data_IF_658943518400
#
_entry.id   IF_658943518400
#
_cell.length_a   1.000
_cell.length_b   1.000
_cell.length_c   1.000
_cell.angle_alpha   90.00
_cell.angle_beta   90.00
_cell.angle_gamma   90.00
#
_symmetry.space_group_name_H-M   'P 1'
#
loop_
_entity.id
_entity.type
_entity.pdbx_description
1 polymer ?
#
# COMPACT_ATOMS: atom_id res chain seq x y z
N UNK A 1 -2.94 -16.45 -13.96
CA UNK A 1 -3.79 -15.14 -13.29
C UNK A 1 -4.76 -15.98 -12.51
N UNK A 2 -4.62 -15.81 -11.23
CA UNK A 2 -6.00 -16.10 -10.34
C UNK A 2 -7.52 -15.40 -10.33
N UNK A 3 -8.69 -16.08 -10.65
CA UNK A 3 -9.59 -15.04 -11.16
C UNK A 3 -9.55 -14.23 -9.55
N UNK A 4 -9.48 -14.33 -8.59
CA UNK A 4 -9.34 -12.98 -7.66
C UNK A 4 -8.73 -11.78 -8.26
N UNK A 5 -7.67 -11.89 -8.60
CA UNK A 5 -6.48 -11.06 -9.58
C UNK A 5 -7.17 -10.68 -10.30
N UNK A 6 -7.53 -10.93 -11.82
CA UNK A 6 -8.41 -10.50 -12.57
C UNK A 6 -9.79 -10.04 -12.18
N UNK A 7 -10.54 -9.84 -10.74
CA UNK A 7 -11.68 -9.21 -10.61
C UNK A 7 -10.95 -7.68 -9.95
N UNK A 8 -9.97 -7.63 -8.70
CA UNK A 8 -9.62 -7.23 -8.75
C UNK A 8 -9.02 -5.77 -9.76
N UNK A 9 -8.12 -6.63 -10.57
CA UNK A 9 -7.67 -5.47 -11.73
C UNK A 9 -8.71 -4.94 -12.61
N UNK A 10 -9.69 -5.70 -12.88
CA UNK A 10 -11.03 -4.93 -13.25
C UNK A 10 -11.40 -3.86 -12.75
N UNK A 11 -11.80 -4.21 -11.23
CA UNK A 11 -12.10 -3.32 -9.90
C UNK A 11 -11.26 -1.95 -10.51
N UNK A 12 -10.18 -2.17 -10.36
CA UNK A 12 -9.34 -0.87 -9.87
C UNK A 12 -9.70 0.25 -11.35
N UNK A 13 -9.56 -0.65 -12.43
CA UNK A 13 -9.39 -0.12 -13.71
C UNK A 13 -10.97 0.85 -13.96
N UNK A 14 -12.17 0.38 -13.60
CA UNK A 14 -13.01 0.80 -13.32
C UNK A 14 -13.27 2.20 -12.51
N UNK A 15 -13.02 2.14 -11.07
CA UNK A 15 -12.59 2.73 -10.25
C UNK A 15 -11.69 3.97 -10.72
N UNK A 16 -10.43 3.95 -11.41
CA UNK A 16 -9.47 4.70 -11.67
C UNK A 16 -10.30 5.42 -13.12
N UNK A 17 -11.12 4.89 -13.69
CA UNK A 17 -11.52 5.39 -15.20
C UNK A 17 -13.04 6.35 -14.77
N UNK A 18 -13.52 5.98 -13.67
CA UNK A 18 -14.55 7.12 -13.43
C UNK A 18 -14.05 7.88 -12.40
N UNK A 19 -12.80 8.00 -12.13
CA UNK A 19 -12.32 9.06 -11.51
C UNK A 19 -11.85 9.78 -12.84
N UNK A 20 -11.85 9.77 -13.57
CA UNK A 20 -11.09 10.58 -14.71
C UNK A 20 -9.85 10.26 -15.16
N UNK A 21 -9.66 9.17 -14.84
CA UNK A 21 -7.80 8.58 -14.93
C UNK A 21 -8.00 7.55 -15.82
N UNK A 22 -6.54 7.79 -16.31
CA UNK A 22 -6.34 6.65 -17.37
C UNK A 22 -6.59 5.13 -17.12
N UNK A 23 -7.53 4.52 -17.69
CA UNK A 23 -7.97 3.39 -17.19
C UNK A 23 -6.71 1.88 -17.57
N UNK A 24 -5.63 2.40 -18.12
CA UNK A 24 -4.53 1.93 -18.29
C UNK A 24 -3.22 1.44 -17.68
N UNK A 25 -3.01 1.01 -16.39
CA UNK A 25 -1.60 0.96 -15.68
C UNK A 25 -0.44 0.69 -16.73
N UNK A 26 0.63 1.06 -15.75
CA UNK A 26 2.38 0.89 -16.34
C UNK A 26 2.11 -0.46 -15.24
N UNK A 27 2.58 -1.87 -15.72
CA UNK A 27 3.24 -2.58 -14.61
C UNK A 27 4.19 -2.72 -14.79
N UNK A 28 4.52 -3.14 -13.14
CA UNK A 28 5.85 -3.51 -13.13
C UNK A 28 5.61 -4.85 -11.86
N UNK A 29 6.56 -5.81 -12.24
CA UNK A 29 6.34 -7.23 -11.87
C UNK A 29 7.70 -7.66 -10.78
N UNK A 30 7.23 -7.68 -9.94
CA UNK A 30 8.49 -8.51 -8.82
C UNK A 30 8.01 -9.74 -8.00
N UNK A 31 9.46 -10.25 -8.64
CA UNK A 31 9.07 -12.13 -8.16
C UNK A 31 10.42 -12.28 -6.85
N UNK A 32 9.60 -12.79 -5.57
CA UNK A 32 10.33 -12.89 -4.45
C UNK A 32 10.47 -14.83 -4.45
N UNK A 33 12.19 -15.36 -4.06
CA UNK A 33 12.12 -16.59 -4.23
C UNK A 33 11.30 -17.23 -3.40
N UNK A 34 10.86 -18.12 -4.21
CA UNK A 34 9.89 -19.07 -3.41
C UNK A 34 7.91 -18.42 -2.68
N UNK A 35 8.23 -17.51 -3.70
CA UNK A 35 6.65 -16.73 -3.59
C UNK A 35 6.14 -16.33 -4.91
N UNK A 36 4.53 -16.29 -4.85
CA UNK A 36 4.21 -15.76 -6.41
C UNK A 36 4.52 -14.53 -6.35
N UNK A 37 4.87 -14.18 -7.65
CA UNK A 37 4.97 -12.68 -7.65
C UNK A 37 4.13 -11.50 -7.64
N UNK A 38 4.17 -10.43 -7.10
CA UNK A 38 3.57 -9.23 -6.95
C UNK A 38 3.73 -8.50 -7.76
N UNK A 39 2.54 -8.01 -8.76
CA UNK A 39 2.20 -7.13 -9.45
C UNK A 39 2.31 -5.41 -9.50
N UNK A 40 3.02 -4.58 -9.23
CA UNK A 40 2.86 -2.99 -8.96
C UNK A 40 2.13 -2.55 -10.60
N UNK A 41 0.79 -2.09 -10.06
CA UNK A 41 -0.08 -1.00 -11.12
C UNK A 41 0.61 0.40 -10.92
N UNK A 42 1.08 1.05 -11.65
CA UNK A 42 0.94 2.51 -11.70
C UNK A 42 0.24 3.41 -12.43
N UNK A 43 -0.91 4.23 -12.05
CA UNK A 43 -1.81 4.87 -12.75
C UNK A 43 -1.27 6.24 -12.93
N UNK A 44 -1.38 6.42 -13.85
CA UNK A 44 -0.64 8.06 -14.58
C UNK A 44 -1.67 8.98 -13.74
N UNK A 45 -1.01 10.36 -13.18
CA UNK A 45 -1.84 11.32 -12.83
C UNK A 45 -2.79 12.18 -13.64
N UNK A 46 -3.93 12.03 -13.04
CA UNK A 46 -4.86 13.24 -13.73
C UNK A 46 -4.47 15.30 -13.63
N UNK A 47 -5.46 15.44 -13.54
CA UNK A 47 -4.94 17.00 -12.86
C UNK A 47 -4.68 17.46 -11.76
N UNK A 48 -4.76 16.74 -11.08
CA UNK A 48 -4.30 16.54 -9.45
C UNK A 48 -2.86 16.06 -9.24
N UNK A 49 -2.04 15.95 -10.33
CA UNK A 49 -0.88 15.22 -10.35
C UNK A 49 -0.35 14.20 -9.76
N UNK A 50 -1.62 13.32 -9.12
CA UNK A 50 -1.27 12.12 -8.31
C UNK A 50 -1.22 11.56 -8.87
N UNK A 51 -0.28 10.24 -8.10
CA UNK A 51 0.40 8.85 -9.30
C UNK A 51 -0.10 7.88 -8.07
N UNK A 52 -0.72 6.72 -8.37
CA UNK A 52 -1.77 5.63 -7.49
C UNK A 52 -0.67 4.65 -8.28
N UNK A 53 0.07 4.17 -7.35
CA UNK A 53 0.63 2.63 -6.80
C UNK A 53 -0.10 1.83 -6.14
N UNK A 54 -0.51 0.60 -6.96
CA UNK A 54 -1.73 -0.26 -6.35
C UNK A 54 -0.73 -1.92 -6.45
N UNK A 55 -0.82 -2.78 -5.44
CA UNK A 55 -0.38 -3.73 -5.44
C UNK A 55 -1.33 -4.68 -6.11
N UNK A 56 -0.93 -5.90 -6.59
CA UNK A 56 -1.85 -6.51 -6.96
C UNK A 56 -1.05 -7.92 -6.88
N UNK A 57 -1.66 -8.76 -6.05
CA UNK A 57 -1.12 -10.23 -5.84
C UNK A 57 -1.05 -10.76 -4.08
N UNK A 58 -1.32 -9.39 -3.29
CA UNK A 58 -1.32 -9.57 -1.90
C UNK A 58 -2.19 -10.37 -1.66
N UNK A 59 -4.03 -9.75 -2.32
CA UNK A 59 -5.23 -10.77 -1.82
C UNK A 59 -5.21 -11.75 -2.39
N UNK A 60 -4.20 -12.43 -3.19
CA UNK A 60 -4.49 -13.68 -4.23
C UNK A 60 -5.05 -14.93 -3.04
N UNK A 61 -3.97 -14.87 -1.82
CA UNK A 61 -4.89 -15.89 -0.93
C UNK A 61 -5.14 -15.12 0.62
N UNK A 62 -5.68 -15.41 1.73
CA UNK A 62 -6.37 -14.36 2.25
C UNK A 62 -5.40 -15.00 3.44
N UNK A 63 -4.89 -13.63 4.28
CA UNK A 63 -3.79 -13.22 5.39
C UNK A 63 -4.23 -14.28 6.29
N UNK A 64 -3.15 -15.07 6.87
CA UNK A 64 -3.36 -16.17 7.88
C UNK A 64 -3.45 -14.96 9.26
N UNK A 65 -3.96 -15.51 10.11
CA UNK A 65 -4.25 -15.53 11.27
C UNK A 65 -3.04 -16.07 12.31
N UNK A 66 -2.15 -15.14 12.82
CA UNK A 66 -0.88 -16.24 13.20
C UNK A 66 -1.26 -17.00 14.56
N UNK A 67 -2.24 -16.77 14.72
CA UNK A 67 -2.68 -17.15 16.36
C UNK A 67 -3.67 -18.57 15.69
N UNK A 68 -3.91 -18.56 14.51
CA UNK A 68 -5.04 -19.84 13.74
C UNK A 68 -3.75 -21.02 13.59
N UNK A 69 -4.41 -21.82 14.78
CA UNK A 69 -4.06 -23.72 14.43
C UNK A 69 -4.02 -24.19 13.31
N UNK A 70 -4.90 -23.92 12.36
CA UNK A 70 -5.51 -23.96 10.95
C UNK A 70 -5.41 -23.22 10.14
N UNK A 71 -5.00 -23.04 9.39
CA UNK A 71 -5.38 -21.49 8.20
C UNK A 71 -6.59 -22.15 6.96
N UNK A 72 -7.54 -21.10 7.32
CA UNK A 72 -8.69 -21.69 6.07
C UNK A 72 -8.40 -20.88 5.11
N UNK A 73 -8.08 -21.83 3.74
CA UNK A 73 -7.63 -21.51 2.23
C UNK A 73 -8.28 -20.19 1.93
N UNK A 74 -10.18 -20.13 1.90
CA UNK A 74 -10.62 -19.26 1.56
C UNK A 74 -10.99 -18.22 2.50
N UNK A 75 -11.70 -18.36 3.46
CA UNK A 75 -11.61 -17.64 4.91
C UNK A 75 -10.10 -16.95 4.91
N UNK A 76 -10.56 -15.49 5.31
CA UNK A 76 -9.89 -14.69 6.36
C UNK A 76 -9.50 -13.07 5.20
N UNK A 77 -9.09 -12.18 6.25
CA UNK A 77 -9.06 -11.08 5.52
C UNK A 77 -7.95 -10.71 4.29
N UNK A 78 -8.45 -10.07 3.36
CA UNK A 78 -7.79 -9.87 2.16
C UNK A 78 -7.66 -8.51 1.79
N UNK A 79 -6.47 -8.05 1.41
CA UNK A 79 -5.78 -6.50 1.04
C UNK A 79 -5.30 -6.62 -0.16
N UNK A 80 -5.64 -5.42 -0.97
CA UNK A 80 -4.42 -4.68 -1.71
C UNK A 80 -4.06 -3.47 -1.05
N UNK A 81 -2.60 -2.56 -1.43
CA UNK A 81 -2.29 -1.62 -0.68
C UNK A 81 -2.11 -0.87 -2.01
N UNK A 82 -2.46 0.46 -1.58
CA UNK A 82 -2.19 1.31 -2.66
C UNK A 82 -1.23 3.12 -1.88
N UNK A 83 -0.62 3.04 -2.32
CA UNK A 83 0.13 4.56 -2.25
C UNK A 83 0.11 5.38 -3.03
N UNK A 84 0.47 6.84 -2.68
CA UNK A 84 0.06 8.10 -3.50
C UNK A 84 0.90 9.12 -3.13
N UNK A 85 1.63 9.44 -4.52
CA UNK A 85 2.69 10.48 -4.48
C UNK A 85 2.22 11.48 -5.37
N UNK A 86 1.95 12.80 -5.00
CA UNK A 86 1.51 14.20 -5.85
C UNK A 86 3.18 14.35 -6.71
N UNK A 87 3.08 14.25 -8.19
CA UNK A 87 4.26 14.74 -8.98
C UNK A 87 5.52 13.96 -8.53
N UNK A 88 5.69 12.96 -8.39
CA UNK A 88 7.04 12.11 -7.87
C UNK A 88 8.19 12.41 -8.69
N UNK A 89 8.18 12.94 -10.30
CA UNK A 89 8.63 12.87 -11.21
C UNK A 89 9.11 11.34 -10.91
N UNK A 90 10.55 11.35 -11.68
CA UNK A 90 11.29 9.82 -11.61
C UNK A 90 11.81 9.21 -10.17
N UNK A 91 11.18 8.16 -9.80
CA UNK A 91 11.69 7.49 -8.56
C UNK A 91 11.81 6.17 -8.89
N UNK A 92 13.12 5.97 -8.22
CA UNK A 92 13.53 4.10 -8.93
C UNK A 92 13.13 3.37 -7.26
N UNK A 93 12.86 1.87 -6.99
CA UNK A 93 12.78 0.99 -5.99
C UNK A 93 11.39 1.24 -5.92
N UNK A 94 10.34 2.01 -5.66
CA UNK A 94 9.35 2.07 -5.10
C UNK A 94 8.26 0.58 -5.23
N UNK A 95 8.58 0.21 -6.72
CA UNK A 95 7.85 -0.95 -6.79
C UNK A 95 7.86 -2.16 -6.68
N UNK A 96 9.59 -1.82 -5.85
CA UNK A 96 10.28 -3.15 -5.65
C UNK A 96 9.64 -3.18 -3.69
N UNK A 97 9.65 -1.58 -3.30
CA UNK A 97 9.35 -1.50 -1.71
C UNK A 97 7.94 -2.16 -1.76
N UNK A 98 7.05 -1.73 -2.46
CA UNK A 98 5.48 -2.22 -2.26
C UNK A 98 5.11 -3.11 -2.55
N UNK A 99 5.67 -3.98 -3.48
CA UNK A 99 6.06 -5.20 -3.59
C UNK A 99 6.37 -6.30 -2.35
N UNK A 100 7.87 -5.70 -1.19
CA UNK A 100 7.72 -6.12 -0.69
C UNK A 100 6.79 -6.18 1.21
N UNK A 101 5.90 -5.17 0.64
CA UNK A 101 5.11 -4.73 1.82
C UNK A 101 3.51 -5.41 1.39
N UNK A 102 3.37 -5.78 0.10
CA UNK A 102 2.20 -6.54 -0.98
C UNK A 102 2.51 -8.05 -0.22
N UNK A 103 3.89 -8.25 0.14
CA UNK A 103 4.23 -9.59 0.42
C UNK A 103 4.51 -10.27 1.68
N UNK A 104 4.30 -9.09 2.65
CA UNK A 104 4.32 -9.71 3.84
C UNK A 104 3.75 -10.69 4.58
N UNK A 105 2.13 -10.47 4.19
CA UNK A 105 1.31 -11.66 4.56
C UNK A 105 1.87 -13.04 4.15
N UNK A 106 2.53 -13.10 3.28
CA UNK A 106 2.25 -14.39 2.34
C UNK A 106 4.59 -14.75 3.32
N UNK A 107 4.98 -13.82 3.22
CA UNK A 107 6.34 -14.54 4.24
C UNK A 107 6.66 -14.39 5.73
N UNK A 108 5.76 -13.17 6.39
CA UNK A 108 6.16 -12.72 7.31
C UNK A 108 5.23 -13.32 8.45
N UNK A 109 3.59 -13.74 7.82
CA UNK A 109 2.54 -14.29 8.48
C UNK A 109 1.81 -12.53 8.75
N UNK A 110 2.05 -11.23 8.62
CA UNK A 110 1.69 -10.10 8.67
C UNK A 110 0.12 -10.12 8.61
N UNK A 111 -0.59 -9.45 9.21
CA UNK A 111 -1.84 -8.95 8.77
C UNK A 111 -2.02 -7.45 8.50
N UNK A 112 -2.57 -7.61 7.32
CA UNK A 112 -2.35 -5.60 7.21
C UNK A 112 -4.02 -5.25 7.34
N UNK A 113 -4.10 -4.71 8.18
CA UNK A 113 -4.81 -4.02 8.73
C UNK A 113 -4.59 -2.10 9.03
N UNK A 114 -5.98 -1.80 9.02
CA UNK A 114 -5.76 -0.14 8.90
C UNK A 114 -5.19 0.07 10.52
N UNK A 115 -4.61 1.08 10.77
CA UNK A 115 -3.57 1.42 11.92
C UNK A 115 -2.30 0.89 12.02
N UNK A 116 -2.14 -0.61 10.80
CA UNK A 116 -0.67 -1.22 11.21
C UNK A 116 0.05 -0.27 10.58
N UNK A 117 1.52 -0.75 11.25
CA UNK A 117 2.46 0.44 10.61
C UNK A 117 3.48 -0.92 10.32
N UNK A 118 4.14 -0.99 9.34
CA UNK A 118 4.80 -1.60 8.77
C UNK A 118 6.45 -0.87 8.55
N UNK A 119 7.43 -1.31 8.97
CA UNK A 119 8.92 -0.77 8.91
C UNK A 119 9.65 -1.49 8.20
N UNK A 120 9.99 -1.15 6.87
CA UNK A 120 10.47 -1.90 5.68
C UNK A 120 12.25 -1.99 6.53
N UNK A 121 12.97 -0.95 6.93
CA UNK A 121 13.95 -0.86 7.62
C UNK A 121 15.13 0.06 6.29
N UNK A 122 14.44 -0.12 5.15
CA UNK A 122 15.14 0.94 4.32
C UNK A 122 14.66 1.95 3.14
N UNK A 123 14.88 2.89 2.61
CA UNK A 123 14.53 3.67 1.75
C UNK A 123 13.44 2.93 0.78
N UNK A 124 12.22 3.67 1.18
CA UNK A 124 10.72 3.63 0.30
C UNK A 124 11.28 3.26 -1.33
N UNK A 125 11.67 4.33 -2.01
CA UNK A 125 12.44 4.88 -3.02
C UNK A 125 13.74 5.59 -2.93
N UNK A 126 14.16 5.91 -4.45
CA UNK A 126 15.27 6.83 -4.45
C UNK A 126 15.19 7.93 -5.83
N UNK A 127 15.60 9.02 -5.34
CA UNK A 127 15.24 10.02 -6.71
C UNK A 127 16.49 10.97 -7.03
N UNK A 128 17.39 10.42 -7.91
CA UNK A 128 18.50 10.83 -8.99
C UNK A 128 19.37 10.23 -7.77
N UNK A 129 19.49 8.74 -7.52
CA UNK A 129 20.34 8.49 -6.59
C UNK A 129 20.42 8.51 -5.32
N UNK A 130 19.40 9.64 -4.90
CA UNK A 130 19.48 10.09 -3.38
C UNK A 130 18.14 8.95 -2.27
N UNK A 131 18.78 8.28 -1.26
CA UNK A 131 17.47 7.68 -1.12
C UNK A 131 16.71 8.80 0.09
N UNK A 132 15.25 8.45 0.00
CA UNK A 132 13.83 8.57 0.58
C UNK A 132 14.44 9.03 2.17
N UNK A 133 13.54 10.00 2.58
CA UNK A 133 13.71 9.64 3.75
C UNK A 133 12.96 8.94 4.52
N UNK A 134 12.09 7.99 3.72
CA UNK A 134 10.97 7.34 4.20
C UNK A 134 11.55 5.95 4.28
N UNK A 135 11.25 5.33 5.39
CA UNK A 135 11.83 3.78 5.50
C UNK A 135 10.54 2.96 6.01
N UNK A 136 8.97 3.25 6.32
CA UNK A 136 8.32 2.91 7.01
C UNK A 136 6.84 3.27 6.32
N UNK A 137 5.99 2.50 6.24
CA UNK A 137 4.20 2.85 6.04
C UNK A 137 3.32 2.75 7.28
N UNK A 138 2.61 3.97 7.26
CA UNK A 138 1.45 3.54 8.38
C UNK A 138 0.58 3.34 7.39
N UNK A 139 -0.41 2.19 7.54
CA UNK A 139 -1.49 1.95 6.59
C UNK A 139 -3.02 3.00 7.19
N UNK A 140 -3.65 2.87 6.43
CA UNK A 140 -5.15 3.40 6.81
C UNK A 140 -5.94 2.92 6.16
N UNK A 141 -7.54 3.85 5.60
CA UNK A 141 -8.58 3.35 4.90
C UNK A 141 -8.01 3.99 3.82
N UNK A 142 -8.63 3.23 2.51
CA UNK A 142 -8.65 3.98 1.36
C UNK A 142 -9.83 4.57 1.09
N UNK A 143 -10.30 5.47 -0.36
CA UNK A 143 -11.02 5.71 -0.53
C UNK A 143 -11.69 4.54 -1.74
N UNK A 144 -11.26 3.79 -2.22
CA UNK A 144 -11.76 2.53 -3.13
C UNK A 144 -12.51 1.88 -2.29
N UNK A 145 -13.30 1.51 -2.95
CA UNK A 145 -14.54 0.30 -2.36
C UNK A 145 -14.11 -1.09 -2.03
N UNK A 146 -14.62 -1.43 -1.24
CA UNK A 146 -14.03 -3.02 -1.01
C UNK A 146 -14.43 -4.02 -2.58
N UNK A 147 -14.05 -4.84 -2.89
CA UNK A 147 -14.50 -5.62 -4.01
C UNK A 147 -15.19 -6.85 -2.99
N UNK A 148 -16.31 -7.05 -3.24
CA UNK A 148 -16.59 -8.50 -2.60
C UNK A 148 -16.98 -9.42 -3.48
N UNK A 149 -16.20 -10.71 -2.68
CA UNK A 149 -16.22 -12.03 -3.94
C UNK A 149 -16.79 -12.99 -2.67
N UNK A 150 -17.04 -13.86 -3.98
CA UNK A 150 -18.22 -15.31 -3.50
C UNK A 150 -17.99 -15.47 -2.77
N UNK A 151 -19.08 -15.83 -1.56
CA UNK A 151 -18.76 -16.74 -0.41
C UNK A 151 -18.75 -18.15 -0.76
N UNK A 152 -17.50 -18.59 0.04
CA UNK A 152 -17.05 -18.11 1.73
C UNK A 152 -16.09 -17.33 1.71
N UNK A 153 -15.89 -16.37 0.91
CA UNK A 153 -14.66 -15.28 0.43
C UNK A 153 -14.97 -13.93 0.72
N UNK A 154 -13.83 -13.30 1.92
CA UNK A 154 -13.69 -12.46 2.32
C UNK A 154 -13.58 -11.48 1.33
N UNK A 155 -14.30 -10.19 0.37
CA UNK A 155 -13.88 -9.20 0.25
C UNK A 155 -12.67 -8.74 0.33
N UNK A 156 -12.12 -8.25 -0.33
CA UNK A 156 -10.49 -7.39 -0.55
C UNK A 156 -10.87 -5.97 -0.50
N UNK A 157 -9.81 -5.88 0.23
CA UNK A 157 -10.08 -4.40 0.61
C UNK A 157 -8.86 -3.86 0.62
N UNK A 158 -8.65 -2.69 0.18
CA UNK A 158 -8.13 -1.21 -0.22
C UNK A 158 -7.47 -0.74 0.84
N UNK A 159 -6.08 -0.69 1.40
CA UNK A 159 -5.85 0.12 2.50
C UNK A 159 -4.97 1.08 1.88
N UNK A 160 -4.80 2.58 2.36
CA UNK A 160 -3.73 3.18 2.03
C UNK A 160 -2.48 3.23 2.68
N UNK A 161 -1.59 3.34 1.73
CA UNK A 161 -0.25 3.10 2.58
C UNK A 161 0.62 4.57 2.53
N UNK A 162 0.72 5.17 3.95
CA UNK A 162 1.51 6.41 3.61
C UNK A 162 2.95 6.69 4.13
N UNK A 163 3.88 7.13 3.74
CA UNK A 163 5.02 6.87 3.42
C UNK A 163 5.53 7.74 4.69
N UNK A 164 6.26 6.90 5.56
CA UNK A 164 6.85 7.41 6.94
C UNK A 164 7.83 7.68 7.08
N UNK A 165 8.93 9.05 7.48
CA UNK A 165 10.00 8.24 8.04
C UNK A 165 10.34 7.87 9.57
N UNK A 166 11.43 7.60 9.80
CA UNK A 166 11.90 6.89 11.20
C UNK A 166 11.16 7.61 12.40
N UNK A 167 11.74 9.11 12.41
CA UNK A 167 11.15 9.56 13.45
C UNK A 167 9.67 9.36 13.73
N UNK A 168 8.87 9.62 12.45
CA UNK A 168 7.62 9.63 12.86
C UNK A 168 6.80 8.54 12.93
N UNK A 169 7.23 7.13 12.76
CA UNK A 169 7.02 5.68 12.76
C UNK A 169 7.07 5.36 14.57
N UNK A 170 8.66 5.72 14.90
CA UNK A 170 8.87 5.75 16.30
C UNK A 170 7.94 6.69 17.10
N UNK A 171 6.78 7.94 16.99
CA UNK A 171 5.72 8.55 17.66
C UNK A 171 4.68 7.93 16.85
N UNK A 172 4.06 7.19 15.89
CA UNK A 172 3.09 6.20 15.90
C UNK A 172 3.22 4.99 16.90
N UNK A 173 4.54 4.55 17.46
CA UNK A 173 4.90 3.48 18.39
C UNK A 173 4.27 3.73 19.55
N UNK A 174 4.83 5.35 20.20
CA UNK A 174 4.28 5.70 21.31
C UNK A 174 2.88 6.02 21.38
N UNK A 175 2.43 6.92 20.70
CA UNK A 175 0.88 7.64 20.78
C UNK A 175 -0.12 7.19 19.95
N UNK A 176 0.19 5.89 18.70
CA UNK A 176 -0.50 5.48 18.14
C UNK A 176 -0.69 6.27 16.64
N UNK A 177 -1.62 5.58 15.73
CA UNK A 177 -1.92 6.26 14.30
C UNK A 177 -2.86 7.58 14.54
N UNK A 178 -3.80 7.27 14.74
CA UNK A 178 -4.67 8.88 15.05
C UNK A 178 -3.53 10.08 15.63
N UNK A 179 -3.24 9.96 16.55
CA UNK A 179 -2.04 11.34 16.74
C UNK A 179 -1.08 11.49 15.95
N UNK A 180 -0.80 10.77 15.08
CA UNK A 180 0.12 11.24 14.43
C UNK A 180 -0.34 11.81 12.84
N UNK A 181 -1.80 11.60 12.72
CA UNK A 181 -2.99 12.28 11.78
C UNK A 181 -3.02 13.49 11.69
N UNK A 182 -3.80 13.39 13.73
CA UNK A 182 -3.56 14.85 13.66
C UNK A 182 -2.44 15.57 14.16
N UNK A 183 -1.45 15.12 14.07
CA UNK A 183 -0.22 16.16 13.87
C UNK A 183 0.21 16.66 12.68
N UNK A 184 -0.14 15.30 11.67
CA UNK A 184 -0.08 15.95 10.20
C UNK A 184 -1.19 17.12 9.84
N UNK A 185 -2.29 16.86 10.10
CA UNK A 185 -3.23 17.79 9.69
C UNK A 185 -3.07 19.21 10.45
N UNK A 186 -2.75 19.40 11.43
CA UNK A 186 -1.97 20.75 13.17
C UNK A 186 -1.16 21.71 12.07
N UNK A 187 0.03 20.35 11.48
CA UNK A 187 0.74 21.44 10.93
C UNK A 187 0.52 21.31 9.07
N UNK A 188 -0.23 21.18 8.55
CA UNK A 188 -0.83 21.42 7.60
C UNK A 188 0.30 20.08 6.23
N UNK A 189 0.77 19.61 6.93
CA UNK A 189 1.37 18.23 6.00
C UNK A 189 0.56 17.67 4.60
N UNK A 190 0.99 18.04 3.51
CA UNK A 190 0.88 16.97 2.28
C UNK A 190 1.44 16.17 2.69
N UNK A 191 0.72 14.75 2.71
CA UNK A 191 1.45 13.13 2.67
C UNK A 191 1.41 12.88 1.72
N UNK A 192 1.09 13.22 0.55
CA UNK A 192 1.39 12.94 -0.98
C UNK A 192 2.86 13.77 -1.08
N UNK A 193 3.10 14.39 -0.75
CA UNK A 193 4.60 15.02 -1.16
C UNK A 193 5.72 14.49 -0.89
N UNK A 194 6.24 13.49 -2.09
CA UNK A 194 7.64 12.38 -1.97
C UNK A 194 8.89 13.39 -1.46
N UNK A 195 9.08 14.71 -1.18
CA UNK A 195 9.80 15.65 -0.75
C UNK A 195 9.83 16.04 0.68
N UNK A 196 8.26 16.06 1.32
CA UNK A 196 8.36 16.30 2.84
C UNK A 196 9.13 16.53 3.79
N UNK A 197 9.27 17.32 4.40
CA UNK A 197 10.26 16.63 5.74
C UNK A 197 9.12 15.90 6.89
N UNK A 198 10.33 15.23 7.97
CA UNK A 198 9.20 14.54 8.69
C UNK A 198 8.45 15.36 9.89
N UNK A 199 7.21 15.32 9.42
CA UNK A 199 6.31 15.96 11.03
C UNK A 199 7.22 16.22 12.24
N UNK A 200 6.99 17.41 12.76
CA UNK A 200 8.35 17.29 14.77
C UNK A 200 6.32 17.55 15.34
N UNK A 201 6.27 16.30 15.85
CA UNK A 201 5.22 16.22 16.60
C UNK A 201 5.59 16.82 17.94
N UNK A 202 4.50 17.29 18.70
CA UNK A 202 4.81 17.97 19.89
C UNK A 202 4.12 17.26 21.15
#
# INVERSE_FOLDING_TARGET
MTQILARVRAHLRAHFSEAGLRAEPDVASVTFLGAEPIEVLRFLPGADGVVHYVSLGCSRHPMADPAAIVADPQRGPRAEVILRLRNPGQIGRLAHSLAILAATPAVDGVVLTEDALIDLGSPLWEKRSRPAPFTAILLGRSDIPDLPLDPPRDPVRFLSATPITATEAAWVRLRGADAMREAWRSDGVDVLDPNRPAAQPN
#
